data_IF_923744164643
#
_entry.id   IF_923744164643
#
_cell.length_a   1.000
_cell.length_b   1.000
_cell.length_c   1.000
_cell.angle_alpha   90.00
_cell.angle_beta   90.00
_cell.angle_gamma   90.00
#
_symmetry.space_group_name_H-M   'P 1'
#
loop_
_entity.id
_entity.type
_entity.pdbx_description
1 polymer ?
#
# COMPACT_ATOMS: atom_id res chain seq x y z
N UNK A 1 -0.78 19.98 18.31
CA UNK A 1 -0.76 18.22 19.29
C UNK A 1 -0.33 17.41 18.26
N UNK A 2 -1.04 16.90 16.98
CA UNK A 2 -0.78 16.41 15.96
C UNK A 2 0.65 16.34 15.43
N UNK A 3 0.82 17.26 14.78
CA UNK A 3 2.69 18.01 14.47
C UNK A 3 3.55 17.52 15.45
N UNK A 4 2.79 18.02 16.38
CA UNK A 4 4.08 17.92 17.64
C UNK A 4 4.19 17.28 18.37
N UNK A 5 3.59 15.79 18.26
CA UNK A 5 3.44 13.93 18.68
C UNK A 5 4.40 13.75 17.57
N UNK A 6 4.23 13.84 16.38
CA UNK A 6 4.59 13.38 14.93
C UNK A 6 6.63 14.16 14.58
N UNK A 7 6.53 15.17 15.24
CA UNK A 7 7.93 15.72 15.97
C UNK A 7 8.71 15.22 16.43
N UNK A 8 7.85 14.96 17.82
CA UNK A 8 8.27 14.17 18.83
C UNK A 8 9.02 12.93 18.17
N UNK A 9 8.15 12.05 17.73
CA UNK A 9 8.66 10.89 17.30
C UNK A 9 10.03 10.49 16.69
N UNK A 10 10.47 11.63 15.61
CA UNK A 10 11.85 11.42 14.98
C UNK A 10 12.71 11.22 15.78
N UNK A 11 12.75 11.11 16.80
CA UNK A 11 13.99 11.43 18.03
C UNK A 11 14.21 9.72 18.05
N UNK A 12 13.02 8.80 17.72
CA UNK A 12 13.18 7.35 17.81
C UNK A 12 13.17 7.17 16.18
N UNK A 13 12.57 7.63 15.27
CA UNK A 13 12.55 7.18 14.13
C UNK A 13 13.96 7.27 13.27
N UNK A 14 14.46 6.06 12.84
CA UNK A 14 15.64 5.73 11.60
C UNK A 14 15.56 6.61 10.81
N UNK A 15 14.52 6.51 9.95
CA UNK A 15 14.01 7.39 8.50
C UNK A 15 13.15 7.48 8.01
N UNK A 16 12.63 8.34 6.87
CA UNK A 16 11.55 8.67 6.32
C UNK A 16 11.80 7.70 4.88
N UNK A 17 11.52 6.79 4.44
CA UNK A 17 12.41 5.51 3.58
C UNK A 17 11.33 4.95 2.58
N UNK A 18 10.39 5.52 1.16
CA UNK A 18 9.49 4.98 0.72
C UNK A 18 9.78 4.13 -0.17
N UNK A 19 11.16 3.51 0.07
CA UNK A 19 11.99 2.67 -1.19
C UNK A 19 12.43 1.83 -0.60
N UNK A 20 13.07 1.93 0.03
CA UNK A 20 14.21 0.75 0.63
C UNK A 20 13.81 0.34 2.22
N UNK A 21 13.07 0.34 3.10
CA UNK A 21 12.35 0.17 4.21
C UNK A 21 12.70 -1.28 4.82
N UNK A 22 12.12 -2.14 3.78
CA UNK A 22 12.11 -3.14 3.66
C UNK A 22 13.52 -4.04 3.87
N UNK A 23 14.44 -3.83 3.41
CA UNK A 23 15.84 -3.96 3.30
C UNK A 23 16.88 -3.48 4.76
N UNK A 24 15.86 -2.79 5.47
CA UNK A 24 16.30 -2.35 6.82
C UNK A 24 15.81 -3.48 7.55
N UNK A 25 14.35 -3.79 7.57
CA UNK A 25 13.92 -4.84 8.22
C UNK A 25 14.66 -6.56 8.15
N UNK A 26 15.06 -6.54 7.40
CA UNK A 26 15.68 -7.73 6.73
C UNK A 26 17.37 -7.74 7.21
N UNK A 27 17.74 -6.92 7.32
CA UNK A 27 19.32 -6.17 7.70
C UNK A 27 19.36 -6.55 9.36
N UNK A 28 17.70 -6.26 9.81
CA UNK A 28 17.49 -5.67 11.46
C UNK A 28 18.10 -4.20 11.65
N UNK A 29 18.51 -3.12 10.61
CA UNK A 29 18.94 -1.58 10.87
C UNK A 29 17.78 -1.08 11.35
N UNK A 30 16.44 -1.68 10.65
CA UNK A 30 15.03 -1.26 11.49
C UNK A 30 14.44 -2.28 12.47
N UNK A 31 13.64 -2.11 13.63
CA UNK A 31 12.88 -2.88 14.06
C UNK A 31 11.54 -3.35 13.59
N UNK A 32 10.69 -1.71 13.12
CA UNK A 32 9.64 -1.89 13.22
C UNK A 32 9.35 -0.63 11.86
N UNK A 33 8.83 -0.90 11.02
CA UNK A 33 8.49 0.07 10.03
C UNK A 33 6.90 0.58 10.05
N UNK A 34 6.37 1.26 9.33
CA UNK A 34 5.15 1.45 8.71
C UNK A 34 5.20 1.85 7.20
N UNK A 35 4.45 0.79 6.46
CA UNK A 35 4.57 1.03 5.23
C UNK A 35 3.20 0.72 4.38
N UNK A 36 3.58 0.50 2.91
CA UNK A 36 2.04 -0.36 2.49
C UNK A 36 2.02 -1.50 2.21
N UNK A 37 0.79 -2.19 2.78
CA UNK A 37 0.68 -3.79 2.78
C UNK A 37 1.33 -4.59 2.25
N UNK A 38 1.30 -4.37 0.22
CA UNK A 38 1.66 -5.24 -0.35
C UNK A 38 3.34 -5.15 -0.15
N UNK A 39 4.15 -3.99 -0.11
CA UNK A 39 5.55 -4.18 0.24
C UNK A 39 6.08 -4.83 1.06
N UNK A 40 5.02 -4.73 1.97
CA UNK A 40 5.33 -5.43 3.51
C UNK A 40 5.57 -6.85 3.39
N UNK A 41 5.18 -7.28 2.05
CA UNK A 41 5.20 -8.96 1.59
C UNK A 41 7.07 -9.14 0.99
N UNK A 42 7.88 -8.12 0.56
CA UNK A 42 9.27 -7.90 0.29
C UNK A 42 9.77 -8.95 0.79
N UNK A 43 9.74 -7.63 2.37
CA UNK A 43 10.54 -8.51 3.29
C UNK A 43 9.98 -9.63 3.81
N UNK A 44 8.76 -10.08 4.41
CA UNK A 44 8.17 -11.72 4.54
C UNK A 44 9.04 -12.20 3.44
N UNK A 45 8.92 -11.85 2.60
CA UNK A 45 9.59 -13.26 1.59
C UNK A 45 11.42 -13.42 1.80
N UNK A 46 12.24 -12.37 2.16
CA UNK A 46 13.19 -12.80 2.05
C UNK A 46 13.57 -13.04 3.82
N UNK A 47 12.82 -12.74 4.15
CA UNK A 47 12.74 -12.72 5.84
C UNK A 47 11.58 -13.28 6.76
N UNK A 48 11.34 -14.22 7.10
CA UNK A 48 10.25 -15.22 7.09
C UNK A 48 9.78 -14.90 8.58
N UNK A 49 10.81 -14.16 9.56
CA UNK A 49 10.45 -13.62 11.50
C UNK A 49 10.19 -12.25 11.09
N UNK A 50 10.11 -11.39 9.77
CA UNK A 50 9.11 -10.12 9.56
C UNK A 50 7.56 -10.64 9.81
N UNK A 51 6.64 -9.38 10.48
CA UNK A 51 5.46 -9.74 10.35
C UNK A 51 4.57 -9.05 10.39
N UNK A 52 3.67 -8.77 9.12
CA UNK A 52 2.59 -7.79 8.70
C UNK A 52 1.43 -8.03 10.25
N UNK A 53 1.64 -6.22 10.84
CA UNK A 53 0.55 -6.29 12.00
C UNK A 53 -0.22 -5.35 11.23
N UNK A 54 -1.57 -5.30 11.61
CA UNK A 54 -2.57 -3.87 11.53
C UNK A 54 -2.73 -3.22 13.07
N UNK A 55 -2.30 -1.98 13.33
CA UNK A 55 -2.68 -1.73 14.72
C UNK A 55 -3.76 -1.64 15.27
N UNK A 56 -4.54 -2.14 16.29
CA UNK A 56 -5.78 -2.25 16.88
C UNK A 56 -5.83 -1.28 17.01
N UNK A 57 -5.65 -0.01 16.58
CA UNK A 57 -6.89 1.87 16.52
C UNK A 57 -7.00 1.15 15.00
N UNK A 58 -6.67 0.75 14.48
CA UNK A 58 -7.25 0.57 12.87
C UNK A 58 -6.01 1.39 11.70
N UNK A 59 -6.03 1.43 10.61
CA UNK A 59 -5.14 1.75 9.42
C UNK A 59 -5.83 2.75 8.48
N UNK A 60 -5.41 2.63 7.52
CA UNK A 60 -6.14 3.51 5.95
C UNK A 60 -6.43 2.74 5.36
N UNK A 61 -7.33 2.51 4.96
CA UNK A 61 -7.96 1.41 3.30
C UNK A 61 -7.41 3.01 1.96
N UNK A 62 -6.51 2.61 1.11
CA UNK A 62 -6.69 3.51 0.33
C UNK A 62 -6.67 2.31 -1.06
N UNK A 63 -6.69 2.72 -2.29
CA UNK A 63 -6.91 2.85 -3.26
C UNK A 63 -6.01 3.35 -5.16
N UNK A 64 -5.35 2.36 -5.51
CA UNK A 64 -4.80 3.29 -6.55
C UNK A 64 -5.66 2.77 -8.03
N UNK A 65 -5.97 3.91 -8.82
CA UNK A 65 -6.88 3.75 -9.98
C UNK A 65 -6.44 4.11 -10.79
N UNK A 66 -6.21 3.30 -11.96
CA UNK A 66 -5.99 3.80 -13.91
C UNK A 66 -7.08 5.08 -14.16
N UNK A 67 -6.24 5.79 -14.36
CA UNK A 67 -7.31 7.08 -14.86
C UNK A 67 -6.80 7.90 -16.28
N UNK A 68 -7.85 7.77 -17.57
CA UNK A 68 -7.24 8.38 -18.80
C UNK A 68 -7.46 9.84 -18.76
N UNK A 69 -6.34 10.68 -18.87
CA UNK A 69 -6.39 11.90 -19.00
C UNK A 69 -7.46 13.07 -19.82
N UNK A 70 -7.97 13.89 -19.91
CA UNK A 70 -8.59 14.28 -20.76
C UNK A 70 -8.05 15.01 -22.55
N UNK A 71 -7.04 15.21 -21.82
CA UNK A 71 -5.83 15.52 -22.83
C UNK A 71 -5.06 14.32 -23.72
N UNK A 72 -4.84 13.25 -23.04
CA UNK A 72 -4.86 11.91 -23.69
C UNK A 72 -4.50 12.31 -25.42
N UNK A 73 -3.63 12.05 -25.57
CA UNK A 73 -4.05 12.11 -27.45
C UNK A 73 -4.04 10.50 -28.26
N UNK A 74 -3.91 9.54 -27.14
CA UNK A 74 -3.90 8.17 -27.06
C UNK A 74 -5.48 7.73 -26.13
N UNK A 75 -6.10 8.23 -26.45
CA UNK A 75 -7.58 8.01 -25.48
C UNK A 75 -7.76 6.12 -25.59
N UNK A 76 -8.02 5.63 -27.36
CA UNK A 76 -8.49 4.58 -27.36
C UNK A 76 -7.02 3.76 -26.31
N UNK A 77 -5.69 3.76 -27.04
CA UNK A 77 -4.30 2.82 -26.67
C UNK A 77 -4.50 2.67 -25.06
N UNK A 78 -5.23 3.86 -24.26
CA UNK A 78 -5.24 3.98 -22.65
C UNK A 78 -6.37 3.02 -22.69
N UNK A 79 -7.31 3.00 -23.15
CA UNK A 79 -8.86 2.39 -23.15
C UNK A 79 -8.43 0.72 -23.20
N UNK A 80 -7.85 0.99 -24.14
CA UNK A 80 -7.54 -0.91 -24.64
C UNK A 80 -6.18 -1.62 -23.35
N UNK A 81 -5.33 -0.36 -22.96
CA UNK A 81 -4.55 -0.93 -21.68
C UNK A 81 -5.25 -1.41 -20.23
N UNK A 82 -6.17 -0.30 -19.96
CA UNK A 82 -7.10 -0.48 -18.56
C UNK A 82 -7.78 -2.06 -19.48
N UNK A 83 -8.29 -2.26 -20.02
CA UNK A 83 -9.21 -3.39 -20.69
C UNK A 83 -8.35 -4.96 -20.23
N UNK A 84 -6.90 -4.36 -20.99
CA UNK A 84 -6.05 -5.72 -20.52
C UNK A 84 -5.50 -5.99 -19.83
N UNK A 85 -5.46 -4.86 -18.95
CA UNK A 85 -5.01 -5.03 -17.22
C UNK A 85 -6.24 -5.72 -16.13
N UNK A 86 -7.43 -5.19 -16.36
CA UNK A 86 -8.64 -5.86 -16.14
C UNK A 86 -8.80 -7.18 -16.32
N UNK A 87 -8.31 -8.13 -17.14
CA UNK A 87 -8.63 -9.20 -17.39
C UNK A 87 -8.51 -10.15 -16.36
N UNK A 88 -9.26 -10.82 -16.27
CA UNK A 88 -9.00 -11.80 -14.82
C UNK A 88 -7.57 -12.29 -14.93
N UNK A 89 -7.04 -12.67 -15.38
CA UNK A 89 -5.52 -13.69 -16.11
C UNK A 89 -4.56 -12.79 -15.67
N UNK A 90 -4.54 -11.29 -15.89
CA UNK A 90 -3.64 -10.20 -16.32
C UNK A 90 -3.63 -9.43 -15.19
N UNK A 91 -4.87 -9.37 -14.23
CA UNK A 91 -5.08 -8.67 -12.86
C UNK A 91 -4.20 -9.71 -12.08
N UNK A 92 -4.97 -10.70 -12.03
CA UNK A 92 -3.89 -11.73 -11.23
C UNK A 92 -2.53 -11.90 -11.18
N UNK A 93 -2.00 -12.34 -12.70
CA UNK A 93 -0.48 -11.98 -12.83
C UNK A 93 -0.23 -10.31 -11.71
N UNK A 94 -0.80 -9.53 -11.54
CA UNK A 94 -0.28 -8.20 -11.32
C UNK A 94 -0.29 -8.17 -10.08
N UNK A 95 -0.93 -9.16 -9.42
CA UNK A 95 -1.66 -9.21 -7.78
C UNK A 95 -0.35 -9.87 -7.27
N UNK A 96 0.19 -11.20 -7.94
CA UNK A 96 1.20 -11.87 -7.78
C UNK A 96 2.81 -11.31 -7.98
N UNK A 97 2.61 -10.21 -8.58
CA UNK A 97 3.83 -9.67 -9.07
C UNK A 97 4.44 -8.49 -8.32
N UNK A 98 3.15 -7.39 -7.96
CA UNK A 98 3.61 -6.42 -7.11
C UNK A 98 3.07 -6.70 -5.21
N UNK A 99 2.14 -7.98 -5.31
CA UNK A 99 1.71 -8.69 -3.72
C UNK A 99 1.09 -7.58 -2.96
N UNK A 100 0.25 -7.15 -4.04
CA UNK A 100 -1.05 -6.48 -3.80
C UNK A 100 -2.69 -6.78 -4.03
N UNK A 101 -3.45 -6.75 -3.23
CA UNK A 101 -4.48 -6.97 -3.67
C UNK A 101 -5.18 -6.10 -4.95
N UNK A 102 -6.37 -6.99 -5.75
CA UNK A 102 -6.58 -6.29 -6.87
C UNK A 102 -8.33 -6.12 -6.38
N UNK A 103 -8.98 -5.22 -7.11
CA UNK A 103 -10.18 -5.46 -7.24
C UNK A 103 -11.17 -6.04 -8.13
N UNK A 104 -10.50 -7.18 -8.34
CA UNK A 104 -10.84 -8.42 -9.87
C UNK A 104 -11.18 -9.49 -8.91
N UNK A 105 -12.46 -9.71 -8.16
CA UNK A 105 -12.92 -11.25 -7.95
C UNK A 105 -12.33 -12.42 -8.49
N UNK A 106 -12.39 -12.89 -9.52
CA UNK A 106 -12.19 -13.47 -10.50
C UNK A 106 -10.65 -13.65 -10.03
N UNK A 107 -9.74 -12.63 -10.87
CA UNK A 107 -8.56 -13.09 -10.33
C UNK A 107 -7.83 -13.10 -9.23
N UNK A 108 -8.64 -12.50 -7.91
CA UNK A 108 -8.14 -12.97 -6.00
C UNK A 108 -9.34 -14.60 -5.74
N UNK A 109 -9.60 -14.78 -6.34
CA UNK A 109 -10.14 -16.32 -6.45
C UNK A 109 -9.19 -17.18 -7.23
N UNK A 110 -8.33 -16.42 -8.44
CA UNK A 110 -7.48 -17.84 -8.84
C UNK A 110 -6.39 -17.38 -8.18
N UNK A 111 -5.90 -16.81 -6.99
CA UNK A 111 -4.28 -16.79 -7.05
C UNK A 111 -4.07 -18.26 -6.07
N UNK A 112 -3.01 -18.44 -5.79
CA UNK A 112 -2.37 -20.39 -5.44
C UNK A 112 -2.07 -19.78 -3.81
N UNK A 113 -2.60 -21.22 -3.27
CA UNK A 113 -2.67 -21.28 -1.97
C UNK A 113 -1.74 -21.07 -1.18
N UNK A 114 -0.42 -21.79 -1.74
CA UNK A 114 0.92 -21.19 -1.44
C UNK A 114 1.11 -20.03 -1.30
N UNK A 115 1.00 -18.98 -2.67
CA UNK A 115 0.81 -17.63 -2.57
C UNK A 115 0.22 -16.88 -1.23
N UNK A 116 -0.70 -17.45 -0.84
CA UNK A 116 -1.75 -16.81 0.18
C UNK A 116 -1.62 -17.24 1.87
N UNK A 117 -0.67 -18.38 1.34
CA UNK A 117 -0.43 -18.94 2.87
C UNK A 117 1.06 -18.13 3.26
N UNK A 118 2.22 -17.74 2.56
CA UNK A 118 2.98 -16.95 2.41
C UNK A 118 2.32 -15.43 2.97
N UNK A 119 1.81 -15.01 2.05
CA UNK A 119 1.42 -13.51 2.58
C UNK A 119 -0.34 -13.35 2.93
N UNK A 120 -0.52 -13.62 4.39
CA UNK A 120 -1.75 -13.52 4.85
C UNK A 120 -2.86 -12.74 4.99
N UNK A 121 -2.03 -11.15 4.50
CA UNK A 121 -2.31 -10.09 4.46
C UNK A 121 -3.25 -10.19 3.16
N UNK A 122 -2.66 -11.02 2.24
CA UNK A 122 -3.69 -10.97 0.83
C UNK A 122 -5.20 -11.68 0.96
N UNK A 123 -4.99 -12.29 1.95
CA UNK A 123 -6.62 -13.08 2.32
C UNK A 123 -7.42 -12.53 2.81
N UNK A 124 -6.89 -11.09 3.43
CA UNK A 124 -7.91 -10.32 4.22
C UNK A 124 -9.01 -10.37 3.53
N UNK A 125 -10.29 -10.77 4.75
CA UNK A 125 -11.60 -10.41 3.72
C UNK A 125 -12.10 -8.75 3.05
N UNK A 126 -12.78 -8.82 2.38
CA UNK A 126 -13.28 -7.44 1.74
C UNK A 126 -14.15 -6.52 3.03
N UNK A 127 -14.56 -7.59 3.52
CA UNK A 127 -15.74 -6.83 4.87
C UNK A 127 -14.74 -6.95 6.04
N UNK A 128 -13.93 -6.77 6.29
CA UNK A 128 -12.92 -6.70 7.09
C UNK A 128 -12.01 -5.47 7.08
N UNK A 129 -11.36 -5.22 5.61
CA UNK A 129 -10.43 -3.91 4.99
C UNK A 129 -11.52 -2.81 4.59
N UNK A 130 -12.65 -3.01 4.53
CA UNK A 130 -13.50 -1.69 4.51
C UNK A 130 -14.21 -1.13 5.94
N UNK A 131 -13.76 -1.88 7.00
CA UNK A 131 -13.99 -1.40 8.70
C UNK A 131 -12.96 -0.55 8.76
N UNK A 132 -11.72 -0.07 7.99
CA UNK A 132 -10.95 1.12 8.39
C UNK A 132 -10.52 2.10 7.63
N UNK A 133 -10.10 3.38 7.59
CA UNK A 133 -10.11 4.34 7.48
C UNK A 133 -10.13 4.81 5.71
N UNK A 134 -11.20 4.91 4.98
CA UNK A 134 -11.03 5.60 3.83
C UNK A 134 -10.22 6.77 3.46
N UNK A 135 -9.42 6.95 3.01
CA UNK A 135 -8.64 8.28 2.59
C UNK A 135 -9.82 9.16 1.85
N UNK A 136 -10.19 10.45 2.18
CA UNK A 136 -10.97 11.30 1.89
C UNK A 136 -10.11 12.48 1.13
N UNK A 137 -10.55 12.89 -0.25
CA UNK A 137 -9.99 13.96 -0.60
C UNK A 137 -10.42 15.34 0.54
N UNK A 138 -9.74 16.17 1.46
CA UNK A 138 -9.80 17.14 2.65
C UNK A 138 -9.71 18.35 1.52
N UNK A 139 -10.02 18.46 0.10
CA UNK A 139 -10.30 19.99 0.12
C UNK A 139 -8.87 20.64 -0.04
N UNK A 140 -9.52 22.29 0.14
CA UNK A 140 -8.72 23.33 0.45
C UNK A 140 -7.71 23.18 1.51
N UNK A 141 -8.35 21.95 2.12
CA UNK A 141 -6.99 21.84 3.69
C UNK A 141 -5.86 21.00 3.61
N UNK A 142 -5.78 20.43 1.98
CA UNK A 142 -4.80 19.68 1.18
C UNK A 142 -3.59 20.63 1.37
N UNK A 143 -3.63 21.78 1.34
CA UNK A 143 -2.55 22.92 1.54
C UNK A 143 -1.86 22.71 2.51
N UNK A 144 -2.50 22.76 3.81
CA UNK A 144 -2.32 22.94 5.69
C UNK A 144 -1.71 21.59 5.72
N UNK A 145 -2.48 20.36 5.19
CA UNK A 145 -1.82 19.03 5.20
C UNK A 145 -0.18 19.12 4.84
N UNK A 146 -0.07 19.19 3.31
CA UNK A 146 1.42 19.95 2.61
C UNK A 146 2.36 20.34 3.48
N UNK A 147 1.77 21.77 4.62
CA UNK A 147 2.92 22.25 4.72
C UNK A 147 3.08 22.15 6.34
N UNK A 148 2.08 20.92 6.81
CA UNK A 148 2.23 20.71 8.49
C UNK A 148 3.38 19.41 7.93
N UNK A 149 3.00 18.65 6.84
CA UNK A 149 4.16 17.12 6.75
C UNK A 149 5.18 18.26 6.39
N UNK A 150 5.58 18.83 5.58
CA UNK A 150 7.08 19.51 5.36
C UNK A 150 7.52 20.17 6.78
N UNK A 151 6.80 20.79 7.98
CA UNK A 151 7.61 21.20 8.73
C UNK A 151 7.97 20.03 10.05
N UNK A 152 7.20 19.06 9.73
CA UNK A 152 7.02 17.79 10.42
C UNK A 152 8.87 16.98 9.73
N UNK A 153 8.85 16.86 8.33
CA UNK A 153 10.13 16.37 7.60
C UNK A 153 11.61 16.95 8.44
N UNK A 154 11.68 18.37 8.44
CA UNK A 154 12.66 19.40 8.43
C UNK A 154 13.29 19.23 9.80
#
# INVERSE_FOLDING_TARGET
EVKDLLISAKKTLLAYDDTTFYSKLVSGEALMVQAWDGWCNYGIAENPEIKYVIPREGSDLWVDTMVVMKASANKDAAFQFINFMLDAKNHAWAAQNIDYKVPNKPAMESLPADFLATFPNMSMPVAELVKFEQLRDVGDAQRDYSKIVSEIKA
#
